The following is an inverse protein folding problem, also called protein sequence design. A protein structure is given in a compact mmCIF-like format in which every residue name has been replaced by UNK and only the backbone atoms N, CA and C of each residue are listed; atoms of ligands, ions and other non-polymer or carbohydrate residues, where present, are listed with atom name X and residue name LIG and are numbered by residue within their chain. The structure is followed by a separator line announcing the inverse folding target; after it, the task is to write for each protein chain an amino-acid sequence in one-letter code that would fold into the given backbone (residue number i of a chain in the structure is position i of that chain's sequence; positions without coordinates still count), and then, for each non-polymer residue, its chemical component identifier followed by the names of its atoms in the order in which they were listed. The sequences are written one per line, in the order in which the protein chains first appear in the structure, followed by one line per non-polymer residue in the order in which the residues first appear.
data_IF_687110107670
#
_entry.id   IF_687110107670
#
_cell.length_a   1.000
_cell.length_b   1.000
_cell.length_c   1.000
_cell.angle_alpha   90.00
_cell.angle_beta   90.00
_cell.angle_gamma   90.00
#
_symmetry.space_group_name_H-M   'P 1'
#
loop_
_entity.id
_entity.type
_entity.pdbx_description
1 polymer ?
#
# COMPACT_ATOMS: atom_id res chain seq x y z
N UNK A 1 17.75 10.00 -10.42
CA UNK A 1 17.84 8.75 -10.14
C UNK A 1 17.23 8.08 -11.50
N UNK A 2 17.80 7.03 -11.77
CA UNK A 2 17.56 6.62 -13.40
C UNK A 2 16.59 5.25 -13.17
N UNK A 3 16.40 4.34 -12.28
CA UNK A 3 16.11 3.02 -11.22
C UNK A 3 15.60 3.88 -9.68
N UNK A 4 14.38 3.00 -9.21
CA UNK A 4 14.38 3.34 -7.98
C UNK A 4 13.24 2.56 -7.52
N UNK A 5 13.20 2.28 -6.34
CA UNK A 5 12.33 0.92 -6.19
C UNK A 5 11.88 1.44 -4.64
N UNK A 6 10.30 1.24 -4.68
CA UNK A 6 9.79 1.64 -3.14
C UNK A 6 9.56 0.54 -2.26
N UNK A 7 9.92 0.43 -0.87
CA UNK A 7 9.43 -0.22 -0.10
C UNK A 7 9.27 0.14 1.33
N UNK A 8 7.76 -0.07 0.99
CA UNK A 8 7.13 0.58 2.40
C UNK A 8 7.00 -0.58 3.02
N UNK A 9 6.45 -0.58 4.58
CA UNK A 9 6.09 -0.89 5.58
C UNK A 9 4.37 -1.15 5.80
N UNK A 10 4.33 -2.19 5.46
CA UNK A 10 2.58 -2.20 5.60
C UNK A 10 2.01 -1.99 7.57
N UNK A 11 1.25 -0.92 7.03
CA UNK A 11 0.64 -0.60 8.60
C UNK A 11 -0.96 0.03 8.13
N UNK A 12 -1.92 -0.38 9.34
CA UNK A 12 -3.31 1.00 9.63
C UNK A 12 -2.58 2.29 9.30
N UNK A 13 -3.57 2.94 9.12
CA UNK A 13 -3.47 4.03 8.91
C UNK A 13 -4.97 4.68 9.02
N UNK A 14 -4.67 5.62 9.93
CA UNK A 14 -6.64 6.46 10.18
C UNK A 14 -6.75 6.92 9.20
N UNK A 15 -6.70 8.17 8.25
CA UNK A 15 -7.50 8.32 7.46
C UNK A 15 -7.58 7.63 5.68
N UNK A 16 -5.83 7.51 5.73
CA UNK A 16 -5.86 6.61 4.41
C UNK A 16 -5.95 5.19 4.32
N UNK A 17 -7.23 4.49 5.68
CA UNK A 17 -7.12 3.20 6.10
C UNK A 17 -5.69 2.30 6.12
N UNK A 18 -4.89 2.25 4.87
CA UNK A 18 -3.96 1.45 4.96
C UNK A 18 -2.63 2.64 4.57
N UNK A 19 -1.24 2.17 4.88
CA UNK A 19 -0.04 2.34 4.62
C UNK A 19 0.20 1.18 3.75
N UNK A 20 0.88 1.46 2.59
CA UNK A 20 1.65 0.73 1.39
C UNK A 20 2.16 1.17 0.50
N UNK A 21 2.55 0.77 -0.81
CA UNK A 21 3.04 0.84 -1.44
C UNK A 21 2.62 2.24 -1.84
N UNK A 22 1.61 2.74 -2.72
CA UNK A 22 0.66 3.63 -3.63
C UNK A 22 0.72 4.62 -2.12
N UNK A 23 0.31 4.91 -0.84
CA UNK A 23 0.45 5.71 0.13
C UNK A 23 1.86 6.03 0.57
N UNK A 24 3.05 5.46 0.07
CA UNK A 24 4.14 5.20 0.89
C UNK A 24 4.64 6.45 -0.23
N UNK A 25 3.87 6.76 -1.47
CA UNK A 25 4.72 7.77 -2.98
C UNK A 25 4.74 8.96 -2.21
N UNK A 26 3.39 9.32 -0.99
CA UNK A 26 3.49 10.58 -0.25
C UNK A 26 4.70 11.24 0.22
N UNK A 27 5.94 10.19 0.37
CA UNK A 27 7.06 10.48 0.59
C UNK A 27 7.66 11.94 -0.28
N UNK A 28 7.39 11.05 -1.38
CA UNK A 28 8.20 12.08 -2.32
C UNK A 28 7.43 13.68 -2.41
N UNK A 29 6.53 13.86 -2.06
CA UNK A 29 5.77 14.97 -2.46
C UNK A 29 5.94 16.01 -1.69
N UNK A 30 6.13 17.55 -2.08
CA UNK A 30 6.94 18.73 -1.57
C UNK A 30 5.44 18.87 -0.43
N UNK A 31 4.48 19.14 -1.10
CA UNK A 31 3.46 19.50 -0.19
C UNK A 31 2.48 18.47 0.41
N UNK A 32 3.01 17.92 1.32
CA UNK A 32 1.66 16.23 1.96
C UNK A 32 0.43 17.24 2.40
N UNK A 33 0.44 18.15 2.60
CA UNK A 33 -0.50 19.20 3.56
C UNK A 33 -1.88 19.33 2.78
N UNK A 34 -1.71 19.10 1.04
CA UNK A 34 -2.00 19.37 0.23
C UNK A 34 -3.80 17.73 0.32
N UNK A 35 -2.39 16.70 0.37
CA UNK A 35 -3.21 15.74 0.14
C UNK A 35 -4.14 15.43 1.68
N UNK A 36 -4.03 15.77 2.65
CA UNK A 36 -4.69 15.80 3.90
C UNK A 36 -5.69 16.46 3.92
N UNK A 37 -6.01 17.91 3.22
CA UNK A 37 -7.24 19.02 3.15
C UNK A 37 -7.86 18.41 2.10
N UNK A 38 -7.23 18.34 0.75
CA UNK A 38 -8.37 17.26 -0.21
C UNK A 38 -8.79 15.94 -0.31
N UNK A 39 -9.60 15.25 -1.03
CA UNK A 39 -9.72 13.72 -0.82
C UNK A 39 -8.55 13.06 -0.87
N UNK A 40 -8.01 12.37 0.24
CA UNK A 40 -6.73 11.86 0.19
C UNK A 40 -6.77 10.75 -0.85
N UNK A 41 -7.67 9.97 -0.50
CA UNK A 41 -7.77 8.55 -1.37
C UNK A 41 -7.53 8.91 -2.88
N UNK A 42 -8.53 9.88 -2.93
CA UNK A 42 -8.05 10.38 -4.61
C UNK A 42 -6.04 10.50 -5.19
N UNK A 43 -5.97 11.62 -3.94
CA UNK A 43 -4.64 11.80 -4.20
C UNK A 43 -3.40 11.10 -4.02
N UNK A 44 -3.83 10.18 -3.15
CA UNK A 44 -3.29 8.59 -3.26
C UNK A 44 -3.12 7.85 -4.63
N UNK A 45 -3.96 7.47 -5.31
CA UNK A 45 -4.12 7.18 -6.32
C UNK A 45 -3.84 8.15 -7.90
N UNK A 46 -3.81 9.42 -7.71
CA UNK A 46 -3.68 10.45 -8.85
C UNK A 46 -1.67 10.45 -8.60
N UNK A 47 -1.17 9.88 -7.70
CA UNK A 47 0.15 10.67 -7.68
C UNK A 47 0.97 9.03 -8.43
N UNK A 48 0.05 7.71 -8.35
CA UNK A 48 0.62 6.56 -9.10
C UNK A 48 0.61 6.56 -10.71
N UNK A 49 0.07 7.78 -10.79
CA UNK A 49 0.23 8.39 -12.56
C UNK A 49 1.42 8.75 -13.16
N UNK A 50 2.40 9.52 -12.12
CA UNK A 50 3.88 9.50 -12.36
C UNK A 50 4.36 9.16 -13.73
N UNK A 51 5.17 9.70 -14.28
CA UNK A 51 6.05 9.68 -15.67
C UNK A 51 6.81 8.71 -15.09
N UNK A 52 7.23 8.52 -14.26
CA UNK A 52 8.39 7.83 -14.03
C UNK A 52 8.49 6.36 -12.20
N UNK A 53 7.25 6.01 -12.81
CA UNK A 53 7.20 5.00 -11.49
C UNK A 53 8.52 4.33 -11.00
N UNK A 54 8.06 3.78 -9.45
CA UNK A 54 9.30 2.56 -9.37
C UNK A 54 8.80 1.53 -10.14
N UNK A 55 10.32 1.14 -10.00
CA UNK A 55 10.53 -0.30 -10.75
C UNK A 55 9.93 -1.41 -10.09
N UNK A 56 10.09 -1.41 -9.19
CA UNK A 56 9.49 -1.86 -7.94
C UNK A 56 9.16 -1.87 -6.95
N UNK A 57 8.16 -2.45 -6.34
CA UNK A 57 7.23 -2.39 -5.08
C UNK A 57 7.46 -3.78 -3.96
N UNK A 58 8.56 -3.30 -2.61
CA UNK A 58 8.83 -4.44 -1.97
C UNK A 58 8.24 -3.93 -1.00
N UNK A 59 6.66 -4.43 -0.20
CA UNK A 59 6.01 -5.05 0.74
C UNK A 59 6.57 -5.42 2.09
N UNK A 60 7.44 -4.59 3.07
CA UNK A 60 7.54 -5.28 4.22
C UNK A 60 6.13 -5.72 5.22
N UNK A 61 5.97 -6.77 5.55
CA UNK A 61 4.68 -7.24 6.39
C UNK A 61 5.60 -8.01 7.56
N UNK A 62 6.79 -8.17 7.74
CA UNK A 62 7.25 -9.24 8.36
C UNK A 62 6.96 -8.63 10.18
N UNK A 63 6.67 -7.27 9.78
CA UNK A 63 6.01 -6.89 11.21
C UNK A 63 5.56 -5.86 10.85
N UNK A 64 4.37 -6.08 10.74
CA UNK A 64 3.01 -5.38 10.66
C UNK A 64 2.36 -4.52 11.42
N UNK A 65 2.21 -3.06 11.03
CA UNK A 65 1.53 -2.45 12.31
C UNK A 65 0.04 -2.08 12.40
N UNK A 66 -0.80 -3.57 13.34
CA UNK A 66 -2.59 -3.66 12.98
C UNK A 66 -3.32 -2.64 13.24
N UNK A 67 -2.62 -1.67 14.27
CA UNK A 67 -3.21 -0.55 14.85
C UNK A 67 -3.28 0.88 15.13
N UNK A 68 -3.52 1.79 15.85
CA UNK A 68 -3.09 3.04 15.89
C UNK A 68 -2.03 3.53 14.91
N UNK A 69 -2.04 3.19 13.59
CA UNK A 69 -1.04 3.62 12.83
C UNK A 69 -1.50 5.15 12.34
N UNK A 70 -0.38 5.88 11.70
CA UNK A 70 0.79 5.31 10.97
C UNK A 70 1.93 5.47 12.41
N UNK A 71 1.46 5.98 13.38
CA UNK A 71 2.73 6.11 14.04
C UNK A 71 2.98 4.85 15.56
N UNK A 72 1.76 4.45 15.66
CA UNK A 72 1.72 3.19 16.97
C UNK A 72 1.55 4.04 17.91
N UNK A 73 0.77 3.10 19.45
CA UNK A 73 0.92 3.40 20.88
C UNK A 73 1.77 2.70 21.72
N UNK A 74 1.78 1.55 20.88
CA UNK A 74 2.42 0.50 21.94
C UNK A 74 2.84 -0.57 21.27
N UNK A 75 3.96 -1.29 21.81
CA UNK A 75 4.21 -2.76 20.82
C UNK A 75 2.97 -3.50 20.65
N UNK A 76 1.85 -3.45 21.32
CA UNK A 76 0.32 -4.60 21.52
C UNK A 76 -0.42 -4.01 19.68
N UNK A 77 0.56 -2.73 19.13
CA UNK A 77 -0.01 -2.27 17.79
C UNK A 77 0.46 -3.57 16.37
N UNK A 78 1.59 -4.04 17.03
CA UNK A 78 2.81 -4.43 15.94
C UNK A 78 1.93 -6.05 16.29
N UNK A 79 2.69 -6.66 14.89
CA UNK A 79 2.42 -7.93 14.65
C UNK A 79 3.33 -9.04 14.31
N UNK A 80 4.17 -9.89 14.63
CA UNK A 80 4.47 -10.76 13.74
C UNK A 80 3.86 -11.70 12.56
N UNK A 81 4.03 -10.73 11.39
CA UNK A 81 3.57 -11.80 10.24
C UNK A 81 4.11 -12.60 9.54
N UNK A 82 5.43 -12.24 9.13
CA UNK A 82 6.82 -12.60 8.14
C UNK A 82 6.19 -12.74 6.97
N UNK A 83 5.47 -11.52 6.33
CA UNK A 83 5.22 -11.22 4.87
C UNK A 83 6.12 -10.75 4.45
N UNK A 84 6.33 -11.07 3.04
CA UNK A 84 6.63 -10.00 2.09
C UNK A 84 5.96 -10.29 0.80
N UNK A 85 5.89 -8.98 0.16
CA UNK A 85 5.10 -9.10 -1.05
C UNK A 85 6.10 -8.16 -2.01
N UNK A 86 5.69 -8.58 -3.27
CA UNK A 86 6.87 -7.91 -4.33
C UNK A 86 6.05 -7.85 -5.58
N UNK A 87 5.88 -6.95 -6.62
CA UNK A 87 5.14 -6.30 -7.76
C UNK A 87 5.75 -5.16 -8.18
N UNK A 88 5.61 -5.25 -9.53
CA UNK A 88 5.93 -3.90 -10.45
C UNK A 88 4.40 -3.46 -10.38
N UNK A 89 3.65 -3.75 -10.48
CA UNK A 89 1.63 -3.56 -10.63
C UNK A 89 1.99 -2.92 -8.80
N UNK A 90 1.23 -1.71 -8.43
CA UNK A 90 1.56 -1.12 -7.15
C UNK A 90 0.32 -1.30 -6.68
N UNK A 91 -0.78 -1.30 -7.82
CA UNK A 91 -1.93 -1.86 -7.40
C UNK A 91 -2.11 -3.09 -6.87
N UNK A 92 -2.16 -4.13 -7.56
CA UNK A 92 -2.03 -5.30 -7.10
C UNK A 92 -0.92 -5.94 -6.03
N UNK A 93 0.20 -4.99 -5.91
CA UNK A 93 0.79 -5.36 -4.47
C UNK A 93 -0.13 -5.19 -3.48
N UNK A 94 -0.69 -3.77 -3.84
CA UNK A 94 -1.42 -3.70 -2.26
C UNK A 94 -2.58 -3.98 -1.86
N UNK A 95 -3.12 -4.80 -3.09
CA UNK A 95 -4.42 -5.34 -2.85
C UNK A 95 -4.25 -6.63 -2.20
N UNK A 96 -2.86 -7.47 -2.62
CA UNK A 96 -2.21 -8.51 -2.37
C UNK A 96 -1.88 -8.41 -0.83
N UNK A 97 -1.23 -7.04 -0.26
CA UNK A 97 -1.04 -7.10 1.14
C UNK A 97 -2.42 -6.64 1.63
N UNK A 98 -3.31 -6.05 1.66
CA UNK A 98 -4.50 -6.20 1.84
C UNK A 98 -5.45 -6.82 2.33
N UNK A 99 -5.21 -7.81 1.24
CA UNK A 99 -5.97 -8.86 1.73
C UNK A 99 -5.31 -9.98 3.01
N UNK A 100 -4.09 -9.68 2.90
CA UNK A 100 -2.96 -10.45 4.22
C UNK A 100 -3.12 -9.88 5.32
N UNK A 101 -3.47 -8.45 5.14
CA UNK A 101 -3.76 -7.67 6.43
C UNK A 101 -4.96 -7.79 7.01
N UNK A 102 -5.89 -7.84 6.17
CA UNK A 102 -7.32 -8.49 6.43
C UNK A 102 -7.71 -9.95 7.31
N UNK A 103 -6.24 -10.47 7.20
CA UNK A 103 -6.33 -12.39 8.45
C UNK A 103 -5.75 -11.32 9.74
N UNK A 104 -5.50 -10.60 9.84
CA UNK A 104 -4.90 -9.99 10.92
C UNK A 104 -5.72 -9.21 11.63
N UNK A 105 -7.04 -8.16 11.06
CA UNK A 105 -7.37 -7.32 11.53
C UNK A 105 -8.51 -6.99 10.01
N UNK A 106 -9.67 -6.73 10.18
CA UNK A 106 -10.78 -6.49 9.56
C UNK A 106 -10.66 -5.07 9.02
N UNK A 107 -9.80 -5.46 7.82
CA UNK A 107 -10.06 -4.30 6.32
C UNK A 107 -10.41 -4.50 5.08
N UNK A 108 -11.76 -4.72 4.92
CA UNK A 108 -12.38 -5.30 3.44
C UNK A 108 -11.50 -3.96 2.53
N UNK A 109 -11.37 -4.64 1.26
CA UNK A 109 -10.63 -4.16 -0.04
C UNK A 109 -11.69 -2.75 -0.30
N UNK A 110 -13.33 -2.71 0.08
CA UNK A 110 -13.77 -1.58 -0.70
C UNK A 110 -13.54 -0.52 0.54
N UNK A 111 -13.25 -0.68 2.03
CA UNK A 111 -12.65 0.50 2.28
C UNK A 111 -11.08 1.11 2.01
N UNK A 112 -10.98 0.38 1.20
CA UNK A 112 -9.16 1.04 0.81
C UNK A 112 -9.67 1.69 -0.60
N UNK A 113 -10.09 2.74 -1.06
CA UNK A 113 -10.48 3.44 -1.89
C UNK A 113 -9.91 3.75 -3.10
N UNK A 114 -8.33 3.94 -2.71
CA UNK A 114 -7.46 4.20 -3.34
C UNK A 114 -6.98 3.39 -4.21
N UNK A 115 -7.09 1.65 -4.15
CA UNK A 115 -7.16 0.84 -4.63
C UNK A 115 -8.24 1.05 -6.20
N UNK A 116 -9.50 1.09 -5.62
CA UNK A 116 -10.33 0.94 -6.76
C UNK A 116 -9.96 2.34 -7.83
N UNK A 117 -9.96 3.27 -7.34
CA UNK A 117 -9.52 4.44 -8.09
C UNK A 117 -8.26 4.69 -8.81
N UNK A 118 -7.28 3.95 -8.34
CA UNK A 118 -6.14 3.61 -8.90
C UNK A 118 -6.35 2.77 -10.26
N UNK A 119 -6.91 1.48 -9.82
CA UNK A 119 -7.33 0.74 -11.06
C UNK A 119 -8.13 1.67 -12.45
N UNK A 120 -9.39 2.18 -11.57
CA UNK A 120 -10.11 3.36 -12.86
C UNK A 120 -9.04 4.19 -14.00
N UNK A 121 -7.67 4.72 -12.86
CA UNK A 121 -6.83 5.60 -13.70
C UNK A 121 -6.07 4.45 -14.38
N UNK A 122 -6.43 3.08 -14.98
CA UNK A 122 -5.47 1.96 -15.26
C UNK A 122 -4.18 2.45 -14.93
N UNK A 123 -3.59 2.58 -13.96
CA UNK A 123 -2.23 2.28 -13.05
C UNK A 123 -1.95 1.02 -12.97
N UNK A 124 -3.16 0.00 -12.17
CA UNK A 124 -2.27 -1.39 -12.54
C UNK A 124 -4.02 -1.74 -11.83
N UNK A 125 -3.86 -3.33 -11.74
CA UNK A 125 -5.13 -4.15 -11.09
C UNK A 125 -5.17 -4.73 -10.14
N UNK A 126 -6.70 -4.87 -9.48
CA UNK A 126 -7.14 -5.46 -8.23
C UNK A 126 -7.37 -7.06 -8.13
N UNK A 127 -7.53 -6.97 -9.83
CA UNK A 127 -7.87 -8.72 -10.03
C UNK A 127 -6.32 -9.79 -10.23
N UNK A 128 -6.14 -10.49 -8.78
CA UNK A 128 -5.13 -10.61 -8.35
C UNK A 128 -5.29 -12.59 -9.17
N UNK A 129 -6.42 -12.67 -9.86
CA UNK A 129 -6.72 -13.93 -10.66
C UNK A 129 -6.15 -13.88 -12.12
N UNK A 130 -5.85 -12.55 -12.50
CA UNK A 130 -4.99 -12.14 -13.56
C UNK A 130 -3.85 -12.54 -14.01
N UNK A 131 -3.18 -12.52 -12.65
CA UNK A 131 -1.61 -12.44 -12.68
C UNK A 131 -0.74 -13.54 -12.01
N UNK A 132 0.29 -13.96 -12.65
CA UNK A 132 1.14 -14.78 -12.36
C UNK A 132 2.24 -15.01 -11.27
N UNK A 133 1.17 -15.34 -9.82
CA UNK A 133 1.27 -15.18 -8.16
C UNK A 133 2.29 -16.35 -8.27
N UNK A 134 3.90 -15.80 -7.53
CA UNK A 134 4.63 -17.12 -7.29
C UNK A 134 4.33 -16.98 -5.38
N UNK A 135 3.76 -18.05 -4.47
CA UNK A 135 4.25 -18.28 -3.52
C UNK A 135 5.61 -19.24 -2.74
N UNK A 136 6.10 -18.68 -1.97
CA UNK A 136 7.32 -18.71 -1.81
C UNK A 136 7.64 -18.94 -0.26
N UNK A 137 6.79 -20.45 0.55
CA UNK A 137 7.78 -20.47 1.69
C UNK A 137 8.70 -20.60 2.29
N UNK A 138 9.35 -19.90 3.11
CA UNK A 138 10.49 -20.07 4.11
C UNK A 138 10.76 -20.75 5.36
#
# INVERSE_FOLDING_TARGET
SDVWINVPILKNHGGAKMTISMKNLMGIVWDRGFFHSHDLQQCIADICTMSKPAVLNVVDAYRLMKTNGPRGKSEADVVLAKGLFMSQDIVAVDTAATNFFNQVRDMPLESVEHLAKAQELKVGTMNLNQLNIKRIKM
#
